data_IF_617425587046
#
_entry.id   IF_617425587046
#
_cell.length_a   1.000
_cell.length_b   1.000
_cell.length_c   1.000
_cell.angle_alpha   90.00
_cell.angle_beta   90.00
_cell.angle_gamma   90.00
#
_symmetry.space_group_name_H-M   'P 1'
#
loop_
_entity.id
_entity.type
_entity.pdbx_description
1 polymer ?
#
# COMPACT_ATOMS: atom_id res chain seq x y z
N UNK A 1 -2.80 16.16 16.91
CA UNK A 1 -2.40 15.97 15.65
C UNK A 1 -3.83 16.31 15.32
N UNK A 2 -4.24 16.84 14.35
CA UNK A 2 -5.71 17.20 13.54
C UNK A 2 -5.50 16.56 11.84
N UNK A 3 -4.43 14.86 11.90
CA UNK A 3 -4.93 14.06 10.92
C UNK A 3 -6.22 13.66 10.59
N UNK A 4 -6.39 13.08 9.41
CA UNK A 4 -7.76 12.71 8.69
C UNK A 4 -8.21 11.08 9.84
N UNK A 5 -6.65 10.35 9.84
CA UNK A 5 -7.18 8.87 10.54
C UNK A 5 -7.81 9.47 12.68
N UNK A 6 -7.11 10.46 12.48
CA UNK A 6 -7.62 11.62 14.14
C UNK A 6 -8.61 12.15 14.13
N UNK A 7 -9.12 12.91 12.99
CA UNK A 7 -10.60 13.30 13.02
C UNK A 7 -11.70 12.12 12.92
N UNK A 8 -11.59 11.23 12.11
CA UNK A 8 -12.14 9.99 11.90
C UNK A 8 -13.09 9.74 13.23
N UNK A 9 -11.53 9.20 13.70
CA UNK A 9 -12.29 8.84 15.33
C UNK A 9 -13.00 9.92 15.92
N UNK A 10 -13.13 11.11 15.94
CA UNK A 10 -13.74 11.70 16.65
C UNK A 10 -14.95 12.33 16.09
N UNK A 11 -15.53 12.14 15.25
CA UNK A 11 -16.83 11.89 13.90
C UNK A 11 -18.20 12.13 14.98
N UNK A 12 -17.91 11.01 15.97
CA UNK A 12 -19.12 10.69 16.85
C UNK A 12 -18.85 11.86 17.92
N UNK A 13 -17.92 12.63 18.09
CA UNK A 13 -17.76 13.59 19.25
C UNK A 13 -18.16 14.73 19.14
N UNK A 14 -18.07 15.35 17.66
CA UNK A 14 -18.70 16.95 17.54
C UNK A 14 -19.18 17.10 16.24
N UNK A 15 -20.03 17.25 15.99
CA UNK A 15 -20.48 17.49 13.97
C UNK A 15 -19.93 18.57 13.73
N UNK A 16 -18.76 18.98 13.61
CA UNK A 16 -18.05 19.89 13.16
C UNK A 16 -16.90 19.47 12.46
N UNK A 17 -16.46 18.15 13.05
CA UNK A 17 -15.39 16.97 12.43
C UNK A 17 -15.81 16.73 10.87
N UNK A 18 -16.92 16.30 10.57
CA UNK A 18 -17.23 16.00 9.46
C UNK A 18 -17.34 17.45 8.32
N UNK A 19 -17.72 18.38 8.46
CA UNK A 19 -16.95 19.36 7.76
C UNK A 19 -15.89 19.56 7.83
N UNK A 20 -15.06 19.37 8.64
CA UNK A 20 -13.88 19.43 8.27
C UNK A 20 -12.81 18.53 7.36
N UNK A 21 -13.50 17.51 7.60
CA UNK A 21 -13.15 16.67 7.07
C UNK A 21 -13.25 16.71 5.25
N UNK A 22 -14.85 16.74 4.96
CA UNK A 22 -15.58 17.27 3.75
C UNK A 22 -14.24 18.52 3.20
N UNK A 23 -14.55 19.70 3.74
CA UNK A 23 -13.66 20.85 3.80
C UNK A 23 -12.30 20.29 3.06
N UNK A 24 -11.52 19.67 3.65
CA UNK A 24 -10.07 19.23 3.44
C UNK A 24 -9.73 18.27 2.24
N UNK A 25 -10.80 17.54 1.53
CA UNK A 25 -11.01 16.96 0.91
C UNK A 25 -11.44 18.00 -0.74
N UNK A 26 -12.34 18.56 0.11
CA UNK A 26 -12.72 19.54 -1.36
C UNK A 26 -11.45 20.23 -1.33
N UNK A 27 -11.23 21.11 -0.77
CA UNK A 27 -9.60 22.33 -0.85
C UNK A 27 -8.55 21.26 -1.25
N UNK A 28 -8.26 20.23 -1.04
CA UNK A 28 -6.77 19.90 -1.87
C UNK A 28 -7.67 18.87 -3.15
N UNK A 29 -8.39 18.90 -3.50
CA UNK A 29 -9.04 18.50 -4.83
C UNK A 29 -9.18 19.57 -5.61
N UNK A 30 -9.74 20.99 -5.16
CA UNK A 30 -9.43 22.33 -5.67
C UNK A 30 -7.79 22.63 -5.89
N UNK A 31 -7.62 22.91 -4.72
CA UNK A 31 -6.09 23.18 -4.79
C UNK A 31 -5.09 22.63 -5.82
N UNK A 32 -5.17 21.52 -5.78
CA UNK A 32 -4.05 20.62 -6.26
C UNK A 32 -4.42 20.23 -7.16
N UNK A 33 -4.92 20.03 -7.65
CA UNK A 33 -5.48 19.37 -9.33
C UNK A 33 -6.40 19.88 -10.10
N UNK A 34 -7.97 20.76 -9.65
CA UNK A 34 -8.62 21.79 -10.28
C UNK A 34 -7.91 23.08 -10.85
N UNK A 35 -7.04 23.65 -10.02
CA UNK A 35 -6.59 25.06 -10.19
C UNK A 35 -5.39 24.90 -10.87
N UNK A 36 -4.92 23.87 -10.17
CA UNK A 36 -3.04 23.88 -10.42
C UNK A 36 -2.95 23.18 -11.86
N UNK A 37 -3.77 22.17 -12.40
CA UNK A 37 -3.43 21.37 -13.32
C UNK A 37 -3.61 22.33 -14.75
N UNK A 38 -4.73 23.09 -14.68
CA UNK A 38 -4.39 23.92 -15.83
C UNK A 38 -3.48 24.93 -16.26
N UNK A 39 -3.25 25.76 -15.16
CA UNK A 39 -1.78 26.44 -15.02
C UNK A 39 -0.67 25.97 -15.32
N UNK A 40 -0.69 24.64 -15.75
CA UNK A 40 0.86 23.80 -15.91
C UNK A 40 0.52 23.12 -17.28
N UNK A 41 -0.40 23.83 -18.35
CA UNK A 41 -0.70 23.63 -19.84
C UNK A 41 0.72 24.17 -20.33
N UNK A 42 1.07 23.03 -21.20
CA UNK A 42 1.95 23.88 -22.44
C UNK A 42 1.70 24.38 -22.99
N UNK A 43 1.53 26.24 -23.37
CA UNK A 43 1.22 26.80 -24.62
C UNK A 43 2.02 26.00 -25.90
N UNK A 44 2.40 25.54 -26.20
CA UNK A 44 3.32 24.97 -27.37
C UNK A 44 2.81 23.71 -27.84
N UNK A 45 2.47 23.27 -26.73
CA UNK A 45 1.65 21.75 -26.87
C UNK A 45 0.24 21.71 -26.39
N UNK A 46 -0.18 22.02 -25.88
CA UNK A 46 -1.40 22.27 -25.27
C UNK A 46 -1.85 21.26 -23.97
N UNK A 47 -0.83 20.60 -23.33
CA UNK A 47 -0.72 19.52 -23.01
C UNK A 47 0.33 19.71 -21.52
N UNK A 48 -0.09 18.87 -20.46
CA UNK A 48 0.78 18.92 -18.98
C UNK A 48 1.92 17.62 -19.02
N UNK A 49 3.22 18.15 -19.44
CA UNK A 49 4.46 17.65 -19.44
C UNK A 49 5.01 16.91 -17.45
N UNK A 50 4.76 15.98 -17.26
CA UNK A 50 5.29 15.54 -16.11
C UNK A 50 7.02 14.73 -16.04
N UNK A 51 7.35 15.34 -14.53
CA UNK A 51 8.91 14.91 -14.82
C UNK A 51 9.14 13.58 -13.98
N UNK A 52 9.91 12.26 -14.64
CA UNK A 52 9.47 11.20 -14.26
C UNK A 52 10.83 10.67 -13.47
N UNK A 53 10.96 10.93 -12.02
CA UNK A 53 12.71 10.80 -11.31
C UNK A 53 12.82 9.54 -11.07
N UNK A 54 14.31 8.81 -12.03
CA UNK A 54 14.15 7.75 -11.71
C UNK A 54 15.53 7.29 -10.73
N UNK A 55 15.67 7.99 -10.03
CA UNK A 55 16.89 8.07 -8.58
C UNK A 55 16.79 8.45 -7.74
N UNK A 56 15.06 9.04 -7.26
CA UNK A 56 14.76 9.83 -6.25
C UNK A 56 14.78 8.78 -5.23
N UNK A 57 13.70 7.93 -5.85
CA UNK A 57 12.74 6.40 -4.58
C UNK A 57 14.15 5.26 -3.89
N UNK A 58 14.14 5.45 -2.90
CA UNK A 58 14.88 4.11 -2.17
C UNK A 58 14.82 2.84 -2.81
N UNK A 59 13.70 2.68 -3.31
CA UNK A 59 13.36 0.75 -3.43
C UNK A 59 13.15 1.19 -4.78
N UNK A 60 13.38 2.25 -5.80
CA UNK A 60 13.34 2.14 -7.58
C UNK A 60 12.29 2.45 -7.86
N UNK A 61 11.32 2.61 -7.48
CA UNK A 61 10.01 3.03 -8.07
C UNK A 61 10.42 4.73 -8.82
N UNK A 62 9.63 4.94 -10.12
CA UNK A 62 9.60 6.57 -10.05
C UNK A 62 8.87 7.22 -9.29
N UNK A 63 9.70 8.59 -9.23
CA UNK A 63 8.65 9.27 -8.85
C UNK A 63 8.13 10.49 -9.93
N UNK A 64 6.50 10.77 -9.47
CA UNK A 64 6.29 12.03 -10.41
C UNK A 64 6.16 13.67 -10.31
N UNK A 65 7.02 14.66 -10.67
CA UNK A 65 6.52 16.06 -10.16
C UNK A 65 6.17 16.99 -11.66
N UNK A 66 6.05 17.90 -11.02
CA UNK A 66 5.82 19.15 -11.73
C UNK A 66 4.88 19.05 -13.23
N UNK A 67 4.01 18.43 -13.31
CA UNK A 67 3.15 17.85 -12.31
C UNK A 67 3.03 16.17 -11.73
N UNK A 68 2.83 15.76 -10.66
CA UNK A 68 2.84 14.39 -9.73
C UNK A 68 1.37 13.92 -10.75
N UNK A 69 1.64 12.94 -11.58
CA UNK A 69 0.18 12.46 -12.48
C UNK A 69 0.32 10.67 -11.73
N UNK A 70 1.20 10.50 -10.58
CA UNK A 70 0.78 9.09 -10.28
C UNK A 70 0.12 9.41 -9.07
N UNK A 71 -0.31 10.18 -8.29
CA UNK A 71 -1.19 10.46 -7.38
C UNK A 71 -2.75 11.51 -7.97
N UNK A 72 -3.15 11.37 -9.01
CA UNK A 72 -4.45 11.59 -9.38
C UNK A 72 -5.43 10.84 -8.68
N UNK A 73 -6.45 11.59 -8.03
CA UNK A 73 -7.69 11.22 -7.39
C UNK A 73 -8.62 9.68 -8.33
N UNK A 74 -9.06 9.17 -7.20
CA UNK A 74 -9.79 7.91 -7.56
C UNK A 74 -10.79 7.67 -6.99
N UNK A 75 -10.51 7.50 -5.52
CA UNK A 75 -11.57 6.57 -4.48
C UNK A 75 -12.59 7.61 -3.89
N UNK A 76 -13.21 8.59 -4.59
CA UNK A 76 -14.32 9.39 -4.27
C UNK A 76 -14.88 9.91 -5.85
N UNK A 77 -16.13 9.91 -6.01
CA UNK A 77 -16.72 9.95 -7.15
C UNK A 77 -16.09 11.42 -7.66
N UNK A 78 -15.94 12.80 -6.66
CA UNK A 78 -15.52 14.10 -6.82
C UNK A 78 -14.04 14.14 -7.59
N UNK A 79 -13.56 13.26 -6.89
CA UNK A 79 -11.88 12.85 -7.40
C UNK A 79 -11.78 11.54 -8.85
N UNK A 80 -12.27 10.78 -8.93
CA UNK A 80 -12.95 10.36 -10.14
C UNK A 80 -12.68 11.42 -11.30
N UNK A 81 -13.72 12.54 -11.22
CA UNK A 81 -13.85 13.25 -11.96
C UNK A 81 -13.26 14.08 -12.88
N UNK A 82 -12.21 13.97 -11.51
CA UNK A 82 -10.81 14.79 -12.44
C UNK A 82 -10.19 14.24 -13.38
N UNK A 83 -9.89 12.81 -13.33
CA UNK A 83 -9.37 11.87 -14.21
C UNK A 83 -10.21 12.27 -15.87
N UNK A 84 -11.42 12.38 -15.63
CA UNK A 84 -12.38 12.78 -17.22
C UNK A 84 -11.53 13.71 -18.08
N UNK A 85 -11.21 14.58 -16.72
CA UNK A 85 -9.94 15.79 -17.80
C UNK A 85 -9.12 15.41 -18.65
N UNK A 86 -8.55 14.25 -18.40
CA UNK A 86 -6.79 13.50 -18.97
C UNK A 86 -7.66 12.38 -20.63
N UNK A 87 -7.39 13.43 -21.59
CA UNK A 87 -8.52 12.92 -22.73
C UNK A 87 -7.25 12.59 -23.58
N UNK A 88 -7.61 11.78 -25.10
CA UNK A 88 -6.57 11.59 -25.60
C UNK A 88 -6.14 12.71 -26.73
N UNK A 89 -5.26 12.43 -27.37
CA UNK A 89 -4.41 13.65 -28.25
C UNK A 89 -5.69 13.24 -29.55
N UNK A 90 -6.20 12.78 -30.02
CA UNK A 90 -7.02 12.67 -30.80
C UNK A 90 -8.44 12.13 -30.82
N UNK A 91 -9.59 12.65 -31.73
CA UNK A 91 -10.95 11.95 -31.01
C UNK A 91 -11.00 10.31 -31.08
N UNK A 92 -10.24 10.30 -32.22
CA UNK A 92 -10.58 8.66 -32.63
C UNK A 92 -9.89 7.70 -31.79
N UNK A 93 -8.35 8.56 -30.65
CA UNK A 93 -7.97 7.83 -29.81
C UNK A 93 -8.91 6.96 -28.49
N UNK A 94 -7.63 6.25 -27.97
CA UNK A 94 -8.36 5.61 -26.73
C UNK A 94 -7.80 5.83 -25.85
N UNK A 95 -7.94 5.80 -24.16
CA UNK A 95 -6.91 5.79 -23.26
C UNK A 95 -7.26 4.33 -22.82
N UNK A 96 -6.02 3.65 -23.20
CA UNK A 96 -5.13 2.21 -22.44
C UNK A 96 -4.94 2.30 -21.24
N UNK A 97 -5.46 1.31 -20.17
CA UNK A 97 -4.93 1.50 -18.71
C UNK A 97 -4.97 -0.06 -18.53
N UNK A 98 -3.64 -0.81 -17.98
CA UNK A 98 -3.28 -2.14 -17.64
C UNK A 98 -2.77 -1.97 -16.25
N UNK A 99 -2.80 -2.55 -15.69
CA UNK A 99 -2.69 -2.17 -14.06
C UNK A 99 -2.15 -3.75 -13.69
N UNK A 100 -1.33 -4.79 -12.58
CA UNK A 100 -0.92 -5.56 -12.72
C UNK A 100 -1.82 -6.53 -11.22
N UNK A 101 -2.59 -7.01 -11.61
CA UNK A 101 -2.96 -7.63 -10.11
C UNK A 101 -2.58 -8.16 -9.18
N UNK A 102 -2.53 -7.45 -8.20
CA UNK A 102 -1.95 -7.99 -6.66
C UNK A 102 -0.01 -8.19 -6.87
N UNK A 103 0.53 -7.31 -7.56
CA UNK A 103 1.82 -8.05 -7.86
C UNK A 103 2.58 -8.21 -6.47
N UNK A 104 2.51 -7.28 -5.62
CA UNK A 104 3.45 -7.26 -4.40
C UNK A 104 2.57 -8.69 -3.77
N UNK A 105 1.76 -9.14 -3.30
CA UNK A 105 1.49 -10.86 -2.61
C UNK A 105 1.73 -11.57 -3.95
N UNK A 106 1.97 -11.43 -4.95
CA UNK A 106 2.50 -12.34 -6.23
C UNK A 106 4.11 -12.72 -5.75
N UNK A 107 4.82 -11.45 -5.43
CA UNK A 107 5.92 -11.22 -5.72
C UNK A 107 5.82 -12.06 -4.09
N UNK A 108 5.50 -11.52 -3.03
CA UNK A 108 5.57 -12.28 -1.98
C UNK A 108 5.53 -13.71 -1.88
N UNK A 109 4.24 -14.69 -2.51
CA UNK A 109 4.13 -15.92 -3.06
C UNK A 109 5.41 -16.64 -3.97
N UNK A 110 6.22 -16.22 -4.59
CA UNK A 110 6.91 -16.46 -5.27
C UNK A 110 8.60 -16.21 -4.73
N UNK A 111 8.61 -15.26 -3.67
CA UNK A 111 9.71 -15.09 -2.92
C UNK A 111 9.93 -16.29 -1.49
N UNK A 112 8.45 -16.09 -0.93
CA UNK A 112 8.49 -17.09 0.20
C UNK A 112 8.15 -18.89 -0.47
N UNK A 113 8.17 -19.21 -1.43
CA UNK A 113 7.74 -20.08 -2.20
C UNK A 113 6.32 -21.04 -1.27
N UNK A 114 5.70 -20.29 -0.77
CA UNK A 114 4.41 -20.78 0.29
C UNK A 114 3.69 -21.24 -1.37
N UNK A 115 3.33 -22.55 -1.11
CA UNK A 115 2.69 -23.86 -1.67
C UNK A 115 1.18 -23.23 -2.19
N UNK A 116 0.55 -22.85 -0.66
CA UNK A 116 -0.57 -22.27 -0.82
C UNK A 116 -1.39 -21.19 -1.43
N UNK A 117 -0.50 -19.65 -1.03
CA UNK A 117 -0.66 -18.74 -2.13
C UNK A 117 -0.25 -19.20 -3.24
N UNK A 118 1.00 -20.00 -3.68
CA UNK A 118 1.26 -20.28 -5.21
C UNK A 118 -0.30 -20.58 -6.15
N UNK A 119 -0.73 -21.70 -5.16
CA UNK A 119 -1.19 -22.55 -5.86
C UNK A 119 -3.34 -21.60 -6.01
N UNK A 120 -3.26 -20.68 -5.23
CA UNK A 120 -4.33 -19.62 -5.08
C UNK A 120 -3.84 -19.21 -6.20
N UNK A 121 -2.98 -18.44 -6.01
CA UNK A 121 -2.19 -17.31 -7.46
C UNK A 121 -2.68 -18.14 -8.67
N UNK A 122 -2.02 -19.33 -8.58
CA UNK A 122 -2.02 -20.40 -10.00
C UNK A 122 -3.71 -20.58 -10.47
N UNK A 123 -4.71 -20.72 -9.55
CA UNK A 123 -5.89 -20.77 -9.62
C UNK A 123 -7.06 -19.48 -9.94
N UNK A 124 -6.29 -18.65 -9.79
CA UNK A 124 -6.81 -17.11 -9.90
C UNK A 124 -7.56 -16.98 -9.02
N UNK A 125 -7.71 -17.52 -7.82
CA UNK A 125 -8.40 -17.06 -6.66
C UNK A 125 -8.31 -15.48 -6.05
N UNK A 126 -9.16 -15.10 -5.70
CA UNK A 126 -9.58 -13.69 -4.39
C UNK A 126 -8.39 -14.14 -3.20
N UNK A 127 -7.16 -13.77 -3.26
CA UNK A 127 -6.91 -13.95 -2.19
C UNK A 127 -6.75 -13.64 -0.59
N UNK A 128 -7.62 -12.48 -0.98
CA UNK A 128 -7.66 -11.23 0.47
C UNK A 128 -8.68 -12.48 1.01
N UNK A 129 -10.24 -12.79 -0.22
CA UNK A 129 -11.12 -13.83 0.49
C UNK A 129 -10.56 -15.46 0.75
N UNK A 130 -9.75 -15.64 0.21
CA UNK A 130 -8.64 -17.00 0.40
C UNK A 130 -8.17 -17.03 1.94
N UNK A 131 -7.51 -16.05 1.91
CA UNK A 131 -6.52 -15.72 3.34
C UNK A 131 -7.17 -15.11 4.18
N UNK A 132 -8.65 -14.61 4.36
CA UNK A 132 -10.00 -14.33 5.29
C UNK A 132 -10.11 -15.85 5.53
N UNK A 133 -10.74 -16.49 4.81
CA UNK A 133 -11.08 -17.91 4.95
C UNK A 133 -10.44 -18.95 5.43
N UNK A 134 -9.46 -18.69 5.72
CA UNK A 134 -8.00 -19.69 6.40
C UNK A 134 -7.86 -18.45 7.87
N UNK A 135 -8.28 -17.65 7.98
CA UNK A 135 -7.56 -16.82 9.15
C UNK A 135 -9.40 -16.85 10.03
N UNK A 136 -10.85 -16.89 9.46
CA UNK A 136 -11.47 -16.67 10.27
C UNK A 136 -12.11 -18.74 10.51
N UNK A 137 -11.75 -19.80 9.55
CA UNK A 137 -11.68 -20.47 9.64
C UNK A 137 -13.44 -20.70 8.96
N UNK A 138 -13.71 -20.37 7.80
CA UNK A 138 -14.78 -20.59 6.88
C UNK A 138 -14.58 -20.78 5.43
N UNK A 139 -15.55 -21.49 5.06
CA UNK A 139 -15.35 -21.49 3.80
C UNK A 139 -15.59 -20.16 2.81
N UNK A 140 -14.71 -20.41 1.61
CA UNK A 140 -14.62 -19.28 0.78
C UNK A 140 -15.37 -18.31 0.66
N UNK A 141 -16.60 -19.25 -0.02
CA UNK A 141 -18.14 -18.77 -0.13
C UNK A 141 -18.77 -17.97 1.14
N UNK A 142 -18.68 -18.05 2.74
CA UNK A 142 -18.36 -17.35 3.80
C UNK A 142 -17.98 -16.43 4.21
N UNK A 143 -17.24 -16.14 3.47
CA UNK A 143 -16.01 -14.67 4.04
C UNK A 143 -16.58 -13.51 3.27
N UNK A 144 -17.68 -13.25 4.34
CA UNK A 144 -18.05 -11.70 4.07
C UNK A 144 -17.39 -10.45 3.31
N UNK A 145 -18.17 -9.01 3.11
CA UNK A 145 -16.91 -8.24 2.85
C UNK A 145 -16.43 -7.62 3.38
N UNK A 146 -16.65 -7.85 4.95
CA UNK A 146 -15.92 -6.90 5.81
C UNK A 146 -14.81 -8.35 6.51
N UNK A 147 -14.93 -9.44 6.47
CA UNK A 147 -13.87 -10.31 6.15
C UNK A 147 -12.81 -10.15 5.53
N UNK A 148 -13.30 -9.22 4.25
CA UNK A 148 -12.33 -9.50 2.69
C UNK A 148 -11.06 -8.95 3.40
N UNK A 149 -12.33 -7.24 3.49
CA UNK A 149 -12.11 -5.89 3.99
C UNK A 149 -10.69 -5.78 4.83
N UNK A 150 -11.02 -6.26 5.86
CA UNK A 150 -10.18 -6.55 7.14
C UNK A 150 -8.54 -7.58 6.86
N UNK A 151 -9.08 -8.68 6.13
CA UNK A 151 -8.18 -9.36 5.70
C UNK A 151 -7.20 -8.60 4.97
N UNK A 152 -7.70 -7.79 3.65
CA UNK A 152 -6.70 -7.16 3.10
C UNK A 152 -6.03 -6.44 3.53
N UNK A 153 -6.40 -5.36 4.38
CA UNK A 153 -5.44 -4.32 5.44
C UNK A 153 -4.90 -5.34 6.30
N UNK A 154 -5.01 -6.46 6.59
CA UNK A 154 -4.13 -7.32 7.37
C UNK A 154 -2.81 -7.67 6.23
N UNK A 155 -3.23 -8.65 5.09
CA UNK A 155 -2.42 -8.46 4.43
C UNK A 155 -1.31 -7.53 3.74
N UNK A 156 -1.66 -6.36 3.50
CA UNK A 156 -0.85 -5.74 3.63
C UNK A 156 -0.12 -4.87 4.77
N UNK A 157 -0.42 -4.96 5.80
CA UNK A 157 0.11 -4.78 7.28
C UNK A 157 1.08 -5.85 7.38
N UNK A 158 1.08 -7.12 7.36
CA UNK A 158 1.97 -7.75 7.47
C UNK A 158 3.11 -7.65 6.54
N UNK A 159 2.97 -7.89 5.14
CA UNK A 159 3.89 -7.83 4.09
C UNK A 159 4.84 -6.38 4.50
N UNK A 160 4.45 -5.41 5.14
CA UNK A 160 5.10 -4.05 5.20
C UNK A 160 5.69 -4.49 6.89
N UNK A 161 5.95 -5.75 7.06
CA UNK A 161 6.32 -5.80 8.91
C UNK A 161 5.42 -5.03 9.60
N UNK A 162 4.49 -4.85 9.93
CA UNK A 162 3.84 -3.66 10.74
C UNK A 162 3.35 -4.95 11.69
N UNK A 163 3.90 -4.22 13.53
CA UNK A 163 3.64 -5.14 14.30
C UNK A 163 2.15 -5.13 14.91
N UNK A 164 1.36 -5.66 15.52
CA UNK A 164 0.18 -5.37 16.57
C UNK A 164 -0.24 -4.23 16.45
N UNK A 165 0.16 -3.34 17.35
CA UNK A 165 -0.07 -1.83 17.61
C UNK A 165 -0.16 -1.31 16.34
N UNK A 166 0.36 -1.22 15.34
CA UNK A 166 0.01 -0.72 13.69
C UNK A 166 -1.15 -1.13 13.16
N UNK A 167 -0.87 -2.43 13.31
CA UNK A 167 -2.38 -3.18 12.54
C UNK A 167 -3.08 -2.86 13.70
N UNK A 168 -3.07 -2.99 14.65
CA UNK A 168 -4.90 -2.27 15.24
C UNK A 168 -5.37 -1.76 15.11
N UNK A 169 -4.68 -0.29 14.97
CA UNK A 169 -5.08 0.99 14.23
C UNK A 169 -5.49 1.17 12.98
N UNK A 170 -4.88 -0.20 12.06
CA UNK A 170 -5.58 0.70 10.57
C UNK A 170 -6.65 -0.59 10.77
N UNK A 171 -6.82 -1.75 11.43
CA UNK A 171 -8.18 -2.03 11.22
C UNK A 171 -9.19 -1.75 12.35
N UNK A 172 -8.95 -1.26 13.39
CA UNK A 172 -9.84 -1.09 13.88
C UNK A 172 -10.37 -2.02 14.77
N UNK A 173 -9.21 -2.11 15.38
CA UNK A 173 -9.52 -3.80 16.38
C UNK A 173 -8.18 -3.55 17.60
N UNK A 174 -8.57 -4.27 18.58
CA UNK A 174 -7.77 -4.11 19.78
C UNK A 174 -6.67 -4.96 19.57
N UNK A 175 -5.37 -4.81 20.13
CA UNK A 175 -3.88 -4.40 20.11
C UNK A 175 -4.09 -6.47 20.59
N UNK A 176 -4.75 -6.80 21.77
CA UNK A 176 -4.58 -8.22 21.44
C UNK A 176 -5.10 -9.03 20.59
N UNK A 177 -6.02 -8.42 20.27
CA UNK A 177 -6.45 -9.33 18.58
C UNK A 177 -5.90 -9.47 17.62
N UNK A 178 -5.51 -8.51 16.87
CA UNK A 178 -4.20 -7.85 16.06
C UNK A 178 -3.19 -8.52 16.22
N UNK A 179 -2.61 -8.75 17.27
CA UNK A 179 -1.81 -9.89 17.93
C UNK A 179 -1.99 -11.49 17.22
N UNK A 180 -3.47 -12.36 17.54
CA UNK A 180 -3.67 -13.44 17.55
C UNK A 180 -3.67 -13.01 16.14
N UNK A 181 -3.78 -12.45 15.11
CA UNK A 181 -4.52 -12.63 13.70
C UNK A 181 -2.97 -12.75 13.00
N UNK A 182 -2.08 -12.21 13.73
CA UNK A 182 -0.60 -11.51 12.80
C UNK A 182 0.34 -13.18 13.26
N UNK A 183 -0.05 -14.02 15.03
CA UNK A 183 0.31 -15.10 15.31
C UNK A 183 -0.34 -16.18 14.59
N UNK A 184 -1.76 -16.55 13.88
CA UNK A 184 -2.39 -17.22 13.10
C UNK A 184 -2.29 -17.15 12.04
N UNK A 185 -1.57 -15.98 11.56
CA UNK A 185 -1.56 -15.89 10.04
C UNK A 185 0.11 -16.58 9.78
N UNK A 186 1.19 -16.67 10.87
CA UNK A 186 2.41 -16.78 10.50
C UNK A 186 2.62 -18.21 11.12
N UNK A 187 1.27 -18.99 11.59
CA UNK A 187 1.27 -20.06 12.25
C UNK A 187 1.01 -21.04 11.01
N UNK A 188 -0.15 -20.10 9.62
CA UNK A 188 0.03 -20.94 8.41
C UNK A 188 0.79 -20.82 7.50
N UNK A 189 1.40 -19.57 6.97
CA UNK A 189 2.21 -19.41 6.53
C UNK A 189 3.73 -19.33 7.12
N UNK A 190 4.06 -20.27 7.66
CA UNK A 190 5.44 -20.10 8.15
C UNK A 190 6.52 -20.18 7.14
N UNK A 191 6.15 -20.52 5.82
CA UNK A 191 7.57 -20.35 4.59
C UNK A 191 7.53 -18.60 4.33
N UNK A 192 6.40 -17.67 4.64
CA UNK A 192 6.30 -16.28 4.87
C UNK A 192 7.14 -15.51 5.99
N UNK A 193 6.90 -16.34 7.03
CA UNK A 193 7.99 -16.12 8.30
C UNK A 193 9.34 -16.06 7.76
N UNK A 194 9.97 -16.98 7.49
CA UNK A 194 10.99 -17.57 7.07
C UNK A 194 11.74 -16.33 6.02
N UNK A 195 11.07 -16.30 5.00
CA UNK A 195 11.23 -15.66 4.59
C UNK A 195 11.89 -14.16 4.63
N UNK A 196 10.72 -13.64 5.46
CA UNK A 196 11.07 -12.57 5.83
C UNK A 196 12.28 -12.28 6.94
N UNK A 197 12.32 -13.34 8.12
CA UNK A 197 13.45 -13.71 9.12
C UNK A 197 15.35 -13.74 8.24
N UNK A 198 15.06 -14.15 6.44
CA UNK A 198 16.41 -14.36 5.87
C UNK A 198 16.38 -13.22 5.16
N UNK A 199 15.44 -12.31 4.83
CA UNK A 199 15.63 -10.84 4.70
C UNK A 199 15.96 -10.31 5.36
N UNK A 200 15.91 -10.29 6.84
CA UNK A 200 16.55 -9.35 8.00
C UNK A 200 17.80 -9.88 8.51
N UNK A 201 18.23 -11.10 8.37
CA UNK A 201 19.25 -11.61 8.43
C UNK A 201 20.62 -11.34 7.28
N UNK A 202 20.39 -11.63 6.11
CA UNK A 202 21.01 -11.00 5.22
C UNK A 202 20.81 -9.50 4.97
N UNK A 203 20.33 -8.15 5.68
CA UNK A 203 20.64 -7.23 6.02
C UNK A 203 21.64 -7.19 7.23
N UNK A 204 21.24 -8.08 7.84
CA UNK A 204 22.61 -7.48 9.35
C UNK A 204 23.64 -8.03 8.74
N UNK A 205 23.96 -8.91 8.27
CA UNK A 205 24.99 -9.00 7.13
C UNK A 205 26.02 -8.15 6.48
N UNK A 206 25.02 -8.23 5.36
CA UNK A 206 25.36 -7.06 4.34
C UNK A 206 25.20 -5.18 4.62
N UNK A 207 24.53 -5.27 5.30
CA UNK A 207 24.12 -4.04 5.47
C UNK A 207 23.06 -3.72 4.59
N UNK A 208 22.26 -4.02 3.64
CA UNK A 208 21.27 -3.80 2.71
C UNK A 208 20.54 -5.02 2.20
N UNK A 209 19.77 -4.29 1.32
CA UNK A 209 18.36 -5.48 1.27
C UNK A 209 18.54 -5.13 -0.63
N UNK A 210 18.32 -6.35 -0.60
CA UNK A 210 18.50 -6.67 -3.12
C UNK A 210 17.35 -7.29 -3.12
N UNK A 211 16.85 -6.95 -4.48
CA UNK A 211 15.80 -7.48 -4.96
C UNK A 211 16.40 -8.22 -6.44
N UNK A 212 15.68 -8.88 -6.90
CA UNK A 212 15.73 -10.11 -8.24
C UNK A 212 16.66 -9.77 -9.13
N UNK A 213 16.35 -7.88 -9.30
CA UNK A 213 17.30 -7.75 -10.39
C UNK A 213 18.50 -6.60 -9.98
N UNK A 214 18.98 -6.92 -8.42
CA UNK A 214 20.53 -6.47 -7.91
C UNK A 214 20.21 -5.17 -7.79
N UNK A 215 19.17 -4.30 -7.34
CA UNK A 215 18.66 -3.10 -6.81
C UNK A 215 19.43 -3.07 -5.24
N UNK A 216 20.03 -2.46 -4.92
CA UNK A 216 20.91 -2.86 -3.66
C UNK A 216 19.72 -1.05 -3.04
N UNK A 217 19.09 -1.10 -1.04
CA UNK A 217 18.95 -0.92 -0.69
C UNK A 217 20.22 -0.44 1.38
N UNK A 218 20.15 0.32 1.45
CA UNK A 218 21.31 0.29 2.61
C UNK A 218 20.24 0.54 3.01
N UNK A 219 20.50 -0.27 4.80
CA UNK A 219 19.57 -0.50 6.03
C UNK A 219 20.08 0.38 7.27
N UNK A 220 20.31 1.14 7.06
CA UNK A 220 20.47 2.24 8.37
C UNK A 220 20.10 1.38 9.92
N UNK A 221 20.66 1.06 10.75
CA UNK A 221 20.13 0.71 11.76
C UNK A 221 19.91 -0.93 12.35
N UNK A 222 19.78 -1.61 11.14
CA UNK A 222 19.58 -2.80 11.49
C UNK A 222 19.80 -3.35 12.72
N UNK A 223 21.32 -3.10 13.19
CA UNK A 223 22.11 -3.62 14.09
C UNK A 223 21.98 -2.50 15.41
N UNK A 224 21.03 -1.50 15.00
CA UNK A 224 20.71 -0.59 16.42
C UNK A 224 20.22 -1.38 18.05
N UNK A 225 20.73 -0.85 18.89
CA UNK A 225 20.45 -1.16 20.19
C UNK A 225 19.28 -1.00 20.56
N UNK A 226 18.54 0.44 19.70
CA UNK A 226 17.57 1.07 20.10
C UNK A 226 16.27 -0.02 18.92
N UNK A 227 15.42 -0.41 20.18
CA UNK A 227 14.88 -1.52 19.62
C UNK A 227 13.49 -1.09 18.42
N UNK A 228 12.89 0.51 18.46
CA UNK A 228 12.30 1.17 17.58
C UNK A 228 12.86 1.45 16.44
N UNK A 229 14.57 1.77 16.58
CA UNK A 229 15.16 2.25 15.29
C UNK A 229 15.42 0.98 14.22
N UNK A 230 15.91 -0.58 14.94
CA UNK A 230 15.89 -1.34 14.84
C UNK A 230 14.89 -2.11 13.61
N UNK A 231 13.54 -1.89 14.89
CA UNK A 231 12.34 -2.84 14.15
C UNK A 231 12.08 -1.70 13.14
N UNK A 232 12.16 -0.81 12.23
CA UNK A 232 12.06 0.36 11.54
C UNK A 232 12.94 -0.49 10.41
N UNK A 233 14.26 -0.64 10.20
CA UNK A 233 14.75 -1.26 9.74
C UNK A 233 14.57 -2.33 9.11
N UNK A 234 14.18 -3.29 10.08
CA UNK A 234 13.57 -4.60 9.88
C UNK A 234 12.43 -4.66 8.77
N UNK A 235 11.92 -3.79 9.04
CA UNK A 235 10.55 -3.20 7.95
C UNK A 235 11.05 -2.85 6.70
N UNK A 236 11.92 -2.03 6.91
CA UNK A 236 12.70 -1.66 5.28
C UNK A 236 13.40 -2.32 4.49
N UNK A 237 13.94 -3.77 5.38
CA UNK A 237 14.83 -4.42 4.89
C UNK A 237 13.60 -5.48 3.58
N UNK A 238 12.67 -6.14 4.62
CA UNK A 238 11.72 -6.91 3.99
C UNK A 238 10.72 -6.45 2.78
N UNK A 239 10.66 -4.63 3.27
CA UNK A 239 10.18 -4.49 2.28
C UNK A 239 10.56 -3.87 0.62
N UNK A 240 11.89 -3.90 1.00
CA UNK A 240 12.77 -3.73 -0.34
C UNK A 240 12.85 -4.37 -1.24
#
# INVERSE_FOLDING_TARGET
>A
STDAAVLEQLTDQHPIVEPILQYRTLSKLKNTYVDKLPSLINLRTNRVHASFNQTITATGRLSSSDPNLQNIPIRTELGSKVRSAFIPKNKSDCILRADYSQIELRLLAHFSKDQALMAAFAADQDIHRFVASQIFNVPIEDVTSEMRSRCKAVNFGIIYGQGAFGLSRSIGISQPEAKKFIDDYFARYSSIRKFMDSCIDAAKHTGYAETILHRRRKITNINNRNANKRAQAERLAINT
#
